data_IF_647192897714
#
_entry.id   IF_647192897714
#
_cell.length_a   1.000
_cell.length_b   1.000
_cell.length_c   1.000
_cell.angle_alpha   90.00
_cell.angle_beta   90.00
_cell.angle_gamma   90.00
#
_symmetry.space_group_name_H-M   'P 1'
#
loop_
_entity.id
_entity.type
_entity.pdbx_description
1 polymer ?
#
# COMPACT_ATOMS: atom_id res chain seq x y z
N UNK A 1 17.68 33.56 -22.20
CA UNK A 1 17.53 33.25 -23.16
C UNK A 1 16.58 31.89 -23.78
N UNK A 2 15.63 32.27 -24.47
CA UNK A 2 14.29 31.80 -24.25
C UNK A 2 14.25 31.00 -25.90
N UNK A 3 14.34 29.62 -25.99
CA UNK A 3 14.43 29.49 -27.72
C UNK A 3 12.99 28.50 -27.63
N UNK A 4 12.41 29.32 -29.07
CA UNK A 4 11.35 28.66 -30.08
C UNK A 4 10.06 27.75 -29.44
N UNK A 5 9.59 28.13 -28.68
CA UNK A 5 8.02 28.08 -28.44
C UNK A 5 7.36 28.40 -27.51
N UNK A 6 8.14 29.74 -26.56
CA UNK A 6 8.16 30.17 -25.49
C UNK A 6 7.14 29.50 -24.09
N UNK A 7 6.94 27.78 -24.09
CA UNK A 7 6.51 27.11 -23.09
C UNK A 7 7.24 26.97 -22.36
N UNK A 8 8.38 26.76 -22.35
CA UNK A 8 9.13 26.38 -21.26
C UNK A 8 10.43 27.23 -20.76
N UNK A 9 10.99 26.89 -19.61
CA UNK A 9 12.00 27.67 -19.15
C UNK A 9 13.42 26.96 -19.68
N UNK A 10 13.94 27.49 -19.97
CA UNK A 10 15.73 26.87 -20.45
C UNK A 10 15.80 25.51 -19.24
N UNK A 11 15.57 25.50 -18.16
CA UNK A 11 15.78 24.31 -17.58
C UNK A 11 14.80 23.17 -17.67
N UNK A 12 13.40 23.48 -18.09
CA UNK A 12 12.32 22.57 -18.19
C UNK A 12 12.73 21.94 -19.61
N UNK A 13 12.99 22.84 -20.67
CA UNK A 13 13.15 22.52 -22.05
C UNK A 13 14.68 21.34 -22.13
N UNK A 14 15.71 21.64 -21.47
CA UNK A 14 16.64 20.98 -21.06
C UNK A 14 16.62 19.30 -20.84
N UNK A 15 15.48 19.61 -19.33
CA UNK A 15 15.22 18.06 -18.66
C UNK A 15 14.09 17.30 -19.87
N UNK A 16 13.48 18.49 -20.02
CA UNK A 16 12.26 17.67 -21.12
C UNK A 16 13.12 16.81 -22.84
N UNK A 17 14.21 17.40 -23.51
CA UNK A 17 15.05 16.71 -24.16
C UNK A 17 15.75 15.34 -23.67
N UNK A 18 15.64 15.54 -22.41
CA UNK A 18 16.75 14.06 -21.68
C UNK A 18 15.78 12.91 -21.60
N UNK A 19 14.56 12.89 -21.61
CA UNK A 19 13.53 12.64 -21.18
C UNK A 19 13.35 12.57 -19.95
N UNK A 20 13.03 13.87 -19.30
CA UNK A 20 13.26 13.64 -17.80
C UNK A 20 11.84 14.52 -17.31
N UNK A 21 10.59 13.43 -17.61
CA UNK A 21 9.45 14.22 -17.46
C UNK A 21 8.50 12.94 -17.55
N UNK A 22 7.56 13.41 -16.43
CA UNK A 22 6.40 12.30 -16.12
C UNK A 22 5.74 12.09 -17.34
N UNK A 23 5.16 11.36 -18.37
CA UNK A 23 4.49 11.39 -19.61
C UNK A 23 2.42 11.37 -18.98
N UNK A 24 2.71 11.53 -17.59
CA UNK A 24 1.27 11.49 -17.48
C UNK A 24 0.59 13.05 -17.39
N UNK A 25 1.43 13.32 -16.05
CA UNK A 25 1.17 14.70 -16.19
C UNK A 25 2.40 16.28 -16.89
N UNK A 26 3.33 15.88 -17.28
CA UNK A 26 4.18 16.26 -18.22
C UNK A 26 4.97 17.54 -17.26
N UNK A 27 5.35 17.07 -16.35
CA UNK A 27 6.08 17.81 -15.10
C UNK A 27 7.10 17.06 -15.00
N UNK A 28 8.85 17.93 -15.38
CA UNK A 28 9.74 17.45 -14.97
C UNK A 28 10.58 17.00 -13.53
N UNK A 29 11.65 15.84 -13.92
CA UNK A 29 12.00 15.38 -12.63
C UNK A 29 13.22 16.24 -12.60
N UNK A 30 14.31 16.23 -10.85
CA UNK A 30 15.37 16.11 -11.66
C UNK A 30 15.98 14.43 -11.43
N UNK A 31 17.28 13.86 -12.24
CA UNK A 31 17.93 13.01 -11.88
C UNK A 31 18.78 12.98 -10.01
N UNK A 32 18.67 14.03 -9.48
CA UNK A 32 19.06 14.33 -8.46
C UNK A 32 17.27 14.40 -7.18
N UNK A 33 16.43 14.20 -7.85
CA UNK A 33 15.13 13.93 -6.56
C UNK A 33 15.04 12.50 -6.25
N UNK A 34 15.48 12.21 -5.46
CA UNK A 34 15.55 10.77 -4.93
C UNK A 34 14.33 10.64 -3.45
N UNK A 35 13.84 11.92 -3.19
CA UNK A 35 12.40 11.85 -2.68
C UNK A 35 10.90 11.97 -3.04
N UNK A 36 10.90 12.16 -4.47
CA UNK A 36 9.50 12.15 -5.16
C UNK A 36 9.52 10.28 -5.65
N UNK A 37 8.37 9.73 -4.99
CA UNK A 37 7.99 8.41 -5.31
C UNK A 37 7.89 8.58 -7.03
N UNK A 38 8.67 7.27 -7.50
CA UNK A 38 8.71 7.40 -8.83
C UNK A 38 8.86 5.73 -9.14
N UNK A 39 8.35 5.40 -9.97
CA UNK A 39 8.45 4.29 -10.63
C UNK A 39 8.53 4.16 -12.54
N UNK A 40 9.49 3.83 -13.00
CA UNK A 40 9.63 3.06 -14.48
C UNK A 40 9.18 2.65 -15.17
N UNK A 41 8.76 2.69 -16.46
CA UNK A 41 8.09 1.77 -17.09
C UNK A 41 9.11 0.89 -17.87
N UNK A 42 8.72 0.04 -17.89
CA UNK A 42 9.15 -1.19 -18.65
C UNK A 42 9.22 -1.12 -20.25
N UNK A 43 8.05 -0.29 -20.74
CA UNK A 43 7.81 -0.24 -21.90
C UNK A 43 8.15 0.96 -22.87
N UNK A 44 7.73 2.13 -22.13
CA UNK A 44 8.43 3.55 -22.45
C UNK A 44 9.77 3.99 -21.50
N UNK A 45 10.34 3.42 -20.84
CA UNK A 45 11.52 3.67 -20.18
C UNK A 45 11.10 5.02 -18.97
N UNK A 46 9.82 5.81 -18.97
CA UNK A 46 10.00 6.93 -18.23
C UNK A 46 9.77 6.49 -17.13
N UNK A 47 10.07 7.68 -15.73
CA UNK A 47 9.59 7.65 -14.66
C UNK A 47 7.98 8.03 -15.19
N UNK A 48 7.31 7.82 -14.15
CA UNK A 48 5.86 8.55 -13.71
C UNK A 48 5.75 8.41 -12.14
N UNK A 49 5.44 9.39 -11.88
CA UNK A 49 5.04 9.48 -10.21
C UNK A 49 3.80 8.58 -9.72
N UNK A 50 4.15 7.79 -8.44
CA UNK A 50 3.31 7.08 -7.87
C UNK A 50 1.78 7.55 -8.25
N UNK A 51 2.19 8.67 -8.31
CA UNK A 51 0.60 9.55 -7.40
C UNK A 51 -0.22 9.74 -9.03
N UNK A 52 0.37 9.70 -10.24
CA UNK A 52 0.00 9.88 -11.49
C UNK A 52 -0.55 8.76 -12.17
N UNK A 53 -0.07 7.49 -11.68
CA UNK A 53 -1.12 6.18 -11.84
C UNK A 53 -1.94 5.64 -10.76
N UNK A 54 -2.55 6.86 -9.69
CA UNK A 54 -3.33 6.73 -8.37
C UNK A 54 -2.78 5.56 -7.77
N UNK A 55 -1.21 5.49 -7.16
CA UNK A 55 -0.55 4.06 -6.55
C UNK A 55 -0.53 4.94 -4.92
N UNK A 56 -1.23 4.01 -4.21
CA UNK A 56 -0.94 5.07 -2.33
C UNK A 56 0.27 4.62 -2.39
N UNK A 57 0.88 4.69 -1.36
CA UNK A 57 2.40 4.83 -0.31
C UNK A 57 2.28 3.61 -0.40
N UNK A 58 1.41 2.31 0.06
CA UNK A 58 1.10 1.04 0.47
C UNK A 58 1.45 0.19 -0.68
N UNK A 59 0.68 0.78 -1.50
CA UNK A 59 1.00 -0.33 -3.24
C UNK A 59 2.56 0.44 -3.97
N UNK A 60 2.89 1.52 -3.39
CA UNK A 60 4.79 2.25 -4.00
C UNK A 60 5.49 0.91 -2.76
N UNK A 61 5.67 0.85 -1.85
CA UNK A 61 6.11 0.36 -0.67
C UNK A 61 6.40 -1.07 -0.95
N UNK A 62 5.19 -1.88 -1.65
CA UNK A 62 4.80 -3.37 -1.99
C UNK A 62 5.43 -3.42 -3.49
N UNK A 63 5.18 -2.45 -4.12
CA UNK A 63 5.74 -2.65 -5.07
C UNK A 63 7.65 -2.34 -5.54
N UNK A 64 7.66 -1.57 -4.75
CA UNK A 64 9.25 -1.93 -4.53
C UNK A 64 9.93 -2.63 -3.67
N UNK A 65 9.08 -3.66 -2.65
CA UNK A 65 9.54 -4.87 -2.67
C UNK A 65 9.71 -6.26 -3.19
N UNK A 66 8.85 -5.93 -4.08
CA UNK A 66 8.15 -7.31 -5.20
C UNK A 66 9.76 -7.90 -6.04
N UNK A 67 10.17 -8.72 -5.73
CA UNK A 67 11.06 -9.08 -7.14
C UNK A 67 10.85 -8.75 -8.70
N UNK A 68 11.92 -8.05 -8.50
CA UNK A 68 11.93 -7.40 -10.32
C UNK A 68 11.25 -8.59 -11.54
N UNK A 69 11.36 -9.89 -11.15
CA UNK A 69 11.05 -11.25 -12.48
C UNK A 69 9.51 -11.15 -11.80
N UNK A 70 9.45 -11.04 -10.45
CA UNK A 70 7.57 -11.11 -10.03
C UNK A 70 6.45 -10.42 -11.06
N UNK A 71 6.68 -9.38 -11.71
CA UNK A 71 6.03 -8.20 -12.40
C UNK A 71 7.38 -7.15 -12.80
N UNK A 72 6.69 -6.63 -14.33
CA UNK A 72 6.87 -5.51 -14.95
C UNK A 72 6.16 -4.14 -15.09
N UNK A 73 6.06 -3.14 -13.95
CA UNK A 73 5.48 -1.87 -14.18
C UNK A 73 5.42 -1.22 -15.52
N UNK A 74 4.02 -1.49 -15.94
CA UNK A 74 3.49 -0.80 -17.54
C UNK A 74 2.91 0.39 -17.10
N UNK A 75 2.95 1.35 -17.07
CA UNK A 75 2.37 2.99 -17.45
C UNK A 75 0.80 2.63 -17.69
N UNK A 76 0.27 3.74 -17.01
CA UNK A 76 -1.46 3.92 -17.52
C UNK A 76 -1.49 3.86 -19.25
N UNK A 77 -1.07 4.86 -19.92
CA UNK A 77 -0.48 4.58 -21.44
C UNK A 77 -0.32 3.77 -21.88
N UNK A 78 0.61 2.82 -21.66
CA UNK A 78 1.11 1.75 -22.48
C UNK A 78 0.26 0.70 -21.89
N UNK A 79 -0.37 0.63 -21.07
CA UNK A 79 -1.72 -0.49 -21.01
C UNK A 79 -3.06 -0.15 -22.25
N UNK A 80 -3.11 1.24 -21.81
CA UNK A 80 -4.39 1.63 -23.10
C UNK A 80 -3.89 1.70 -24.27
N UNK A 81 -2.81 2.04 -24.84
CA UNK A 81 -1.86 1.42 -25.91
C UNK A 81 -1.57 -0.07 -26.55
N UNK A 82 -1.79 -1.10 -25.25
CA UNK A 82 -2.13 -2.34 -25.09
C UNK A 82 -3.50 -2.71 -25.73
N UNK A 83 -4.31 -2.31 -25.00
CA UNK A 83 -5.31 -2.72 -25.12
C UNK A 83 -6.19 -2.30 -26.07
N UNK A 84 -5.63 -1.07 -26.86
CA UNK A 84 -6.43 -1.22 -28.28
C UNK A 84 -5.66 -1.56 -29.39
N UNK A 85 -4.53 -2.15 -29.00
CA UNK A 85 -3.97 -2.91 -30.20
C UNK A 85 -4.96 -4.99 -29.99
N UNK A 86 -5.10 -5.10 -29.00
CA UNK A 86 -5.76 -6.33 -29.20
C UNK A 86 -6.65 -6.57 -29.98
N UNK A 87 -6.79 -7.27 -30.96
CA UNK A 87 -7.82 -7.91 -31.70
C UNK A 87 -8.37 -8.90 -30.66
N UNK A 88 -9.37 -8.90 -30.49
CA UNK A 88 -10.60 -9.94 -29.39
C UNK A 88 -9.96 -11.75 -29.59
N UNK A 89 -8.83 -12.24 -29.52
CA UNK A 89 -8.97 -13.59 -29.46
C UNK A 89 -8.29 -13.53 -27.91
N UNK A 90 -8.99 -15.11 -27.36
CA UNK A 90 -9.04 -15.30 -26.26
C UNK A 90 -7.96 -16.21 -25.47
N UNK A 91 -7.14 -14.86 -25.44
CA UNK A 91 -6.09 -15.34 -24.53
C UNK A 91 -5.64 -14.89 -22.94
N UNK A 92 -4.91 -15.54 -22.43
CA UNK A 92 -5.04 -15.18 -20.82
C UNK A 92 -4.46 -13.56 -20.01
N UNK A 93 -5.25 -13.14 -19.32
CA UNK A 93 -5.09 -11.74 -18.99
C UNK A 93 -3.99 -11.90 -18.21
N UNK A 94 -2.95 -10.66 -18.82
CA UNK A 94 -1.51 -10.75 -18.25
C UNK A 94 -1.70 -10.12 -16.80
N UNK A 95 -1.05 -10.29 -16.22
CA UNK A 95 -1.00 -9.84 -14.51
C UNK A 95 -0.53 -8.31 -15.00
N UNK A 96 -1.15 -7.54 -14.42
CA UNK A 96 -0.77 -6.37 -14.07
C UNK A 96 -0.37 -5.86 -12.59
N UNK A 97 1.05 -4.42 -12.48
CA UNK A 97 1.35 -4.43 -11.06
C UNK A 97 0.61 -4.21 -10.14
N UNK A 98 -0.66 -3.96 -10.43
CA UNK A 98 -1.88 -3.35 -9.30
C UNK A 98 -2.28 -4.79 -9.19
N UNK A 99 -2.49 -6.19 -9.59
CA UNK A 99 -2.49 -7.26 -9.69
C UNK A 99 -1.85 -7.76 -8.63
N UNK A 100 -0.07 -7.83 -8.92
CA UNK A 100 0.66 -8.72 -8.25
C UNK A 100 0.72 -7.54 -6.96
N UNK A 101 0.71 -6.56 -6.63
CA UNK A 101 0.96 -5.66 -5.34
C UNK A 101 -0.47 -6.22 -4.11
N UNK A 102 -2.15 -6.28 -5.07
CA UNK A 102 -3.16 -6.49 -3.87
C UNK A 102 -2.72 -8.33 -3.74
N UNK A 103 -2.17 -9.20 -4.56
CA UNK A 103 -2.14 -10.73 -4.25
C UNK A 103 -0.72 -10.47 -2.89
N UNK A 104 0.54 -9.57 -3.06
CA UNK A 104 1.04 -9.80 -2.32
C UNK A 104 0.80 -8.62 -0.72
N UNK A 105 -0.10 -8.35 -0.98
CA UNK A 105 -1.05 -7.34 0.49
C UNK A 105 -1.68 -8.37 1.05
N UNK A 106 -2.39 -9.12 0.12
CA UNK A 106 -3.44 -10.00 0.88
C UNK A 106 -2.94 -11.48 1.77
N UNK A 107 -1.82 -12.10 0.36
CA UNK A 107 -0.73 -12.70 1.52
C UNK A 107 -0.32 -12.40 2.56
N UNK A 108 0.52 -11.30 2.98
CA UNK A 108 0.94 -10.45 4.07
C UNK A 108 -0.47 -10.51 4.71
N UNK A 109 -1.42 -10.02 4.75
CA UNK A 109 -2.84 -9.55 5.50
C UNK A 109 -3.32 -11.34 5.93
N UNK A 110 -3.53 -12.21 5.24
CA UNK A 110 -3.62 -13.57 5.22
C UNK A 110 -2.70 -14.25 6.61
N UNK A 111 -1.01 -14.15 6.40
CA UNK A 111 0.39 -14.14 7.80
C UNK A 111 -0.27 -13.77 8.84
N UNK A 112 -0.94 -12.08 8.91
CA UNK A 112 -1.35 -11.83 9.79
C UNK A 112 -2.21 -12.36 10.71
N UNK A 113 -3.13 -12.79 10.29
CA UNK A 113 -4.62 -12.79 10.67
C UNK A 113 -4.79 -14.87 11.11
N UNK A 114 -3.17 -15.15 10.74
CA UNK A 114 -2.77 -16.79 10.95
C UNK A 114 -2.36 -16.74 12.32
N UNK A 115 -1.27 -15.82 12.40
CA UNK A 115 -0.67 -15.33 13.61
C UNK A 115 -1.21 -15.17 14.90
N UNK A 116 -2.62 -14.75 14.65
CA UNK A 116 -3.50 -14.77 15.82
C UNK A 116 -4.54 -15.55 16.38
N UNK A 117 -3.38 -16.44 17.40
CA UNK A 117 -4.35 -17.61 18.24
C UNK A 117 -5.87 -17.38 19.03
N UNK A 118 -6.61 -16.74 19.32
CA UNK A 118 -7.98 -16.53 20.05
C UNK A 118 -8.28 -17.67 20.39
N UNK A 119 -8.61 -17.76 21.89
CA UNK A 119 -8.73 -18.89 22.82
C UNK A 119 -10.33 -19.23 22.17
N UNK A 120 -10.55 -20.21 22.12
CA UNK A 120 -11.72 -21.18 21.02
C UNK A 120 -13.02 -21.04 21.47
N UNK A 121 -13.06 -21.21 23.07
CA UNK A 121 -14.32 -20.01 23.42
C UNK A 121 -14.70 -18.74 23.17
N UNK A 122 -14.13 -17.58 22.69
CA UNK A 122 -14.06 -16.39 22.35
C UNK A 122 -15.16 -15.83 20.96
N UNK A 123 -16.22 -14.68 21.03
CA UNK A 123 -16.37 -14.19 19.73
C UNK A 123 -15.11 -13.79 18.95
N UNK A 124 -14.14 -13.27 19.18
CA UNK A 124 -13.28 -13.03 18.26
C UNK A 124 -12.59 -14.10 17.38
N UNK A 125 -12.61 -15.45 17.63
CA UNK A 125 -12.55 -16.72 17.33
C UNK A 125 -13.28 -16.82 16.01
N UNK A 126 -15.02 -16.61 16.22
CA UNK A 126 -15.68 -15.95 14.79
C UNK A 126 -15.26 -14.80 14.12
N UNK A 127 -15.21 -14.02 15.08
CA UNK A 127 -15.08 -12.59 14.09
C UNK A 127 -13.44 -12.89 13.03
N UNK A 128 -12.25 -13.38 13.43
CA UNK A 128 -10.84 -13.22 12.97
C UNK A 128 -11.57 -14.56 11.77
N UNK A 129 -12.16 -15.36 11.73
CA UNK A 129 -12.59 -16.41 10.84
C UNK A 129 -13.62 -15.85 9.70
N UNK A 130 -14.56 -15.04 10.13
CA UNK A 130 -15.11 -14.30 9.25
C UNK A 130 -14.24 -13.62 8.66
N UNK A 131 -13.45 -11.99 8.94
CA UNK A 131 -12.35 -11.63 8.08
C UNK A 131 -11.90 -12.75 7.53
N UNK A 132 -11.00 -13.86 7.88
CA UNK A 132 -10.30 -14.64 6.66
C UNK A 132 -11.08 -15.22 5.86
N UNK A 133 -12.29 -15.70 6.10
CA UNK A 133 -13.37 -16.24 5.26
C UNK A 133 -13.74 -14.88 3.71
N UNK A 134 -13.72 -13.28 3.86
CA UNK A 134 -14.01 -12.40 3.28
C UNK A 134 -12.83 -11.48 2.90
N UNK A 135 -11.68 -12.24 2.78
CA UNK A 135 -10.77 -11.91 2.27
C UNK A 135 -10.07 -11.36 0.96
N UNK A 136 -11.20 -12.53 0.04
CA UNK A 136 -11.70 -12.67 -1.21
C UNK A 136 -12.78 -11.16 -1.49
N UNK A 137 -13.48 -11.26 -0.79
CA UNK A 137 -14.80 -10.23 -1.43
C UNK A 137 -13.92 -8.85 -0.93
N UNK A 138 -13.19 -8.41 0.13
CA UNK A 138 -12.60 -7.28 1.08
C UNK A 138 -11.61 -5.96 0.03
N UNK A 139 -11.75 -5.12 0.13
CA UNK A 139 -10.99 -4.53 -0.68
C UNK A 139 -10.27 -3.29 0.35
N UNK A 140 -9.30 -3.86 1.05
CA UNK A 140 -8.88 -3.21 2.12
C UNK A 140 -7.65 -2.41 0.84
N UNK A 141 -8.24 -0.74 1.48
CA UNK A 141 -7.24 0.01 0.19
C UNK A 141 -6.04 0.32 0.60
N UNK A 142 -5.56 0.50 2.14
CA UNK A 142 -4.18 0.35 3.02
C UNK A 142 -3.86 -0.57 3.80
N UNK A 143 -2.98 -0.88 4.69
CA UNK A 143 -2.46 -1.56 5.33
C UNK A 143 -3.45 -1.55 6.97
N UNK A 144 -3.45 0.14 6.46
CA UNK A 144 -3.67 0.90 7.76
C UNK A 144 -5.07 0.38 8.20
N UNK A 145 -6.21 0.38 6.92
CA UNK A 145 -7.56 -0.32 6.46
C UNK A 145 -7.61 -1.43 7.89
N UNK A 146 -6.92 -2.17 6.85
CA UNK A 146 -6.59 -3.71 7.53
C UNK A 146 -6.49 -3.77 9.01
N UNK A 147 -5.30 -3.11 9.25
CA UNK A 147 -5.03 -3.18 10.97
C UNK A 147 -5.89 -2.43 12.02
N UNK A 148 -6.43 -1.30 11.15
CA UNK A 148 -7.57 -1.22 12.48
C UNK A 148 -9.00 -1.78 12.34
N UNK A 149 -9.29 -2.78 11.30
CA UNK A 149 -10.56 -3.63 11.55
C UNK A 149 -9.92 -4.91 12.18
N UNK A 150 -9.14 -5.43 12.30
CA UNK A 150 -8.45 -6.33 12.93
C UNK A 150 -8.52 -5.48 14.67
N UNK A 151 -7.97 -4.55 14.57
CA UNK A 151 -7.78 -4.03 16.35
C UNK A 151 -9.29 -3.84 16.94
N UNK A 152 -10.03 -3.37 15.75
CA UNK A 152 -11.30 -3.29 16.57
C UNK A 152 -12.23 -4.81 16.54
N UNK A 153 -11.96 -5.43 16.18
CA UNK A 153 -12.38 -6.90 16.24
C UNK A 153 -12.08 -7.52 17.46
N UNK A 154 -10.87 -7.32 17.46
CA UNK A 154 -9.59 -7.81 19.36
C UNK A 154 -10.82 -7.05 20.53
N UNK A 155 -11.01 -5.95 20.02
CA UNK A 155 -11.40 -4.43 20.74
C UNK A 155 -12.77 -4.65 21.58
N UNK A 156 -13.76 -5.49 20.30
CA UNK A 156 -14.70 -5.81 20.82
C UNK A 156 -14.76 -7.47 21.49
N UNK A 157 -14.19 -8.08 21.35
CA UNK A 157 -14.11 -9.16 22.51
C UNK A 157 -13.35 -8.72 23.77
N UNK A 158 -12.86 -7.42 24.25
CA UNK A 158 -12.33 -7.06 25.30
C UNK A 158 -14.17 -6.28 25.90
N UNK A 159 -14.83 -5.66 25.26
CA UNK A 159 -15.85 -4.72 25.70
C UNK A 159 -16.66 -5.70 27.02
N UNK A 160 -16.81 -6.79 26.02
CA UNK A 160 -17.80 -8.08 26.79
C UNK A 160 -17.04 -8.70 28.10
N UNK A 161 -15.88 -8.50 28.40
CA UNK A 161 -15.38 -8.83 29.74
C UNK A 161 -14.82 -7.92 31.15
N UNK A 162 -14.71 -8.07 31.90
CA UNK A 162 -14.17 -7.67 32.83
C UNK A 162 -12.19 -6.60 32.65
N UNK A 163 -11.83 -5.20 32.97
CA UNK A 163 -10.45 -5.06 33.11
C UNK A 163 -9.91 -6.17 34.01
N UNK A 164 -8.58 -6.53 33.54
CA UNK A 164 -7.55 -7.84 33.97
C UNK A 164 -8.25 -9.05 33.93
N UNK A 165 -9.59 -9.46 33.11
CA UNK A 165 -9.35 -10.93 32.95
C UNK A 165 -8.25 -11.81 32.45
N UNK A 166 -8.52 -12.60 32.21
CA UNK A 166 -7.89 -13.64 31.56
C UNK A 166 -8.02 -13.20 29.91
N UNK A 167 -8.97 -13.13 29.20
CA UNK A 167 -9.57 -12.47 28.34
C UNK A 167 -9.15 -11.24 27.65
N UNK A 168 -9.06 -9.98 29.09
CA UNK A 168 -8.57 -9.01 28.46
C UNK A 168 -7.00 -9.07 28.27
N UNK A 169 -5.86 -9.83 29.07
CA UNK A 169 -4.87 -10.06 28.89
C UNK A 169 -4.03 -10.60 27.19
N UNK A 170 -5.26 -12.30 27.02
CA UNK A 170 -5.61 -12.59 26.11
C UNK A 170 -5.41 -12.01 24.51
N UNK A 171 -6.28 -10.69 24.87
CA UNK A 171 -6.80 -10.05 23.46
C UNK A 171 -5.51 -8.91 23.63
N UNK A 172 -4.68 -8.06 25.03
CA UNK A 172 -3.76 -7.59 25.03
C UNK A 172 -2.55 -8.05 24.12
N UNK A 173 -2.33 -9.46 24.59
CA UNK A 173 -1.35 -10.55 23.65
C UNK A 173 -1.61 -10.89 21.98
N UNK A 174 -2.53 -10.87 21.70
CA UNK A 174 -2.84 -10.75 20.25
C UNK A 174 -2.52 -9.33 19.46
N UNK A 175 -3.10 -8.37 20.31
CA UNK A 175 -2.72 -6.73 19.64
C UNK A 175 -1.31 -6.74 19.30
N UNK A 176 -0.34 -7.08 20.79
CA UNK A 176 1.07 -7.49 20.46
C UNK A 176 1.41 -8.08 19.10
N UNK A 177 1.21 -9.16 19.12
CA UNK A 177 1.36 -9.82 18.41
C UNK A 177 0.79 -9.48 16.30
N UNK A 178 -0.49 -9.46 16.56
CA UNK A 178 -0.97 -8.06 15.15
C UNK A 178 0.23 -7.38 14.76
N UNK A 179 0.50 -6.34 15.75
CA UNK A 179 1.54 -5.40 15.36
C UNK A 179 2.94 -5.69 15.25
N UNK A 180 3.79 -6.66 15.36
CA UNK A 180 5.07 -7.33 15.40
C UNK A 180 4.80 -7.79 14.08
N UNK A 181 3.57 -8.42 13.64
CA UNK A 181 3.66 -9.15 12.13
C UNK A 181 2.77 -8.50 11.06
N UNK A 182 2.19 -7.02 11.74
CA UNK A 182 1.98 -6.01 10.32
C UNK A 182 3.44 -5.59 10.84
N UNK A 183 4.38 -5.24 11.32
CA UNK A 183 5.41 -4.18 10.83
C UNK A 183 6.81 -5.15 10.35
N UNK A 184 6.63 -6.98 10.70
CA UNK A 184 7.21 -7.68 9.84
C UNK A 184 6.92 -7.81 8.32
N UNK A 185 5.39 -7.85 8.14
CA UNK A 185 5.31 -7.38 6.86
C UNK A 185 5.20 -6.29 5.86
N UNK A 186 5.36 -5.46 6.69
CA UNK A 186 4.81 -3.91 6.15
C UNK A 186 5.89 -3.04 6.96
N UNK A 187 7.36 -3.25 6.73
CA UNK A 187 8.55 -2.41 7.83
C UNK A 187 7.97 -1.00 7.41
N UNK A 188 7.38 -0.07 6.82
CA UNK A 188 7.15 0.86 6.52
C UNK A 188 5.59 1.58 7.95
N UNK A 189 4.66 0.70 7.76
CA UNK A 189 3.62 0.50 9.11
C UNK A 189 4.38 1.20 10.06
N UNK A 190 5.52 1.12 10.31
CA UNK A 190 5.83 1.31 11.92
C UNK A 190 6.19 2.72 12.16
N UNK A 191 6.78 3.43 10.92
CA UNK A 191 6.73 5.11 10.23
C UNK A 191 5.20 5.34 10.38
N UNK A 192 4.38 4.94 10.21
CA UNK A 192 2.84 5.21 10.27
C UNK A 192 2.43 5.41 11.67
N UNK A 193 2.35 4.06 12.36
CA UNK A 193 1.99 4.06 13.55
C UNK A 193 2.92 5.26 14.43
N UNK A 194 3.92 5.19 14.42
CA UNK A 194 5.01 6.18 15.15
C UNK A 194 4.62 7.57 15.11
N UNK A 195 3.93 7.90 13.86
CA UNK A 195 2.73 9.55 13.94
C UNK A 195 1.21 9.41 14.88
N UNK A 196 1.52 8.19 14.28
CA UNK A 196 -0.20 8.48 15.52
C UNK A 196 -0.22 8.31 16.90
N UNK A 197 0.67 7.38 17.21
CA UNK A 197 1.45 7.78 18.72
C UNK A 197 2.12 9.32 19.41
N UNK A 198 2.62 9.96 17.80
CA UNK A 198 2.81 11.28 18.17
C UNK A 198 1.66 12.32 18.36
N UNK A 199 0.75 11.98 17.47
CA UNK A 199 -0.59 12.79 17.42
C UNK A 199 -1.13 12.61 18.80
N UNK A 200 -1.71 10.97 19.02
CA UNK A 200 -2.25 10.73 20.24
C UNK A 200 -1.37 11.52 21.52
N UNK A 201 -0.34 11.24 21.64
CA UNK A 201 0.48 12.25 23.08
C UNK A 201 0.56 13.52 22.58
N UNK A 202 0.50 14.39 21.81
CA UNK A 202 -0.10 15.38 21.53
C UNK A 202 -1.50 15.95 21.99
N UNK A 203 -2.11 14.95 21.38
CA UNK A 203 -4.03 15.21 22.18
C UNK A 203 -3.80 14.85 23.43
N UNK A 204 -3.17 14.32 24.04
CA UNK A 204 -3.06 14.03 25.65
C UNK A 204 -2.02 15.13 26.09
N UNK A 205 -1.50 15.94 25.42
CA UNK A 205 -0.67 17.02 26.10
C UNK A 205 -1.22 18.34 25.77
N UNK A 206 -1.56 18.35 24.82
CA UNK A 206 -2.46 20.11 24.74
C UNK A 206 -3.68 19.81 25.60
N UNK A 207 -4.32 19.06 25.60
CA UNK A 207 -5.50 18.99 27.07
C UNK A 207 -4.88 19.32 28.47
N UNK A 208 -4.83 21.22 28.65
CA UNK A 208 -4.59 21.31 29.63
C UNK A 208 -5.76 22.63 29.72
#
# INVERSE_FOLDING_TARGET
MWYEDFMYCKTCYDLKQKGNFCPLCLQCYQDSDFTTKMVQCGRCEFWIHAACEDMSDDQYEVLSDLPEEAVVFHCRQCRERRERGKRVEGGERELTWRDAVNRSMREAFSKVLEAIHPPVHTSLFSDLNNLRREMDRREWSSVSSFAEEVKESIERCVQTHKPQSPEAEAAHSMGSTVTKELIRCFPWYALECGETWRKEREVRVVRR
#
